data_IF_611735102379
#
_entry.id   IF_611735102379
#
_cell.length_a   1.000
_cell.length_b   1.000
_cell.length_c   1.000
_cell.angle_alpha   90.00
_cell.angle_beta   90.00
_cell.angle_gamma   90.00
#
_symmetry.space_group_name_H-M   'P 1'
#
loop_
_entity.id
_entity.type
_entity.pdbx_description
1 polymer ?
#
# COMPACT_ATOMS: atom_id res chain seq x y z
N UNK A 1 16.25 -1.49 24.87
CA UNK A 1 17.23 -0.81 23.31
C UNK A 1 16.52 -0.24 22.69
N UNK A 2 16.58 0.85 22.15
CA UNK A 2 15.26 1.68 21.60
C UNK A 2 15.73 1.84 20.15
N UNK A 3 14.71 1.24 18.73
CA UNK A 3 14.94 0.91 17.74
C UNK A 3 15.60 2.00 16.88
N UNK A 4 15.33 3.57 17.35
CA UNK A 4 15.93 4.40 16.98
C UNK A 4 17.98 4.50 17.26
N UNK A 5 17.93 4.04 17.75
CA UNK A 5 19.87 3.96 17.82
C UNK A 5 19.89 2.51 17.03
N UNK A 6 19.54 1.96 16.29
CA UNK A 6 20.00 0.98 15.14
C UNK A 6 19.88 1.49 14.26
N UNK A 7 18.67 2.35 13.92
CA UNK A 7 18.53 3.40 12.28
C UNK A 7 19.65 3.99 12.49
N UNK A 8 20.17 4.83 13.40
CA UNK A 8 21.47 5.99 13.51
C UNK A 8 22.79 5.16 13.34
N UNK A 9 22.71 4.04 14.11
CA UNK A 9 24.14 3.05 13.87
C UNK A 9 23.96 2.31 12.49
N UNK A 10 23.04 2.40 11.67
CA UNK A 10 23.72 2.01 10.39
C UNK A 10 24.57 2.58 9.50
N UNK A 11 25.24 1.60 8.84
CA UNK A 11 26.64 2.68 8.14
C UNK A 11 25.98 2.98 6.47
N UNK A 12 26.65 4.35 6.53
CA UNK A 12 26.14 4.72 5.09
C UNK A 12 26.48 3.74 3.93
N UNK A 13 26.12 3.09 3.47
CA UNK A 13 26.58 2.51 2.28
C UNK A 13 27.80 3.51 1.31
N UNK A 14 28.45 3.25 0.61
CA UNK A 14 29.69 4.23 0.13
C UNK A 14 28.70 4.01 -1.66
N UNK A 15 28.24 5.50 -1.63
CA UNK A 15 27.94 6.00 -2.70
C UNK A 15 29.04 6.58 -3.85
N UNK A 16 30.00 5.98 -3.84
CA UNK A 16 31.23 6.56 -4.55
C UNK A 16 31.18 5.82 -5.82
N UNK A 17 30.64 6.79 -7.11
CA UNK A 17 30.48 6.31 -8.50
C UNK A 17 32.23 5.82 -8.48
N UNK A 18 31.57 4.24 -9.16
CA UNK A 18 32.95 3.64 -9.77
C UNK A 18 33.73 4.12 -11.34
N UNK A 19 34.39 5.00 -11.22
CA UNK A 19 35.04 5.60 -12.81
C UNK A 19 34.56 5.07 -13.79
N UNK A 20 34.02 5.44 -15.06
CA UNK A 20 34.01 5.17 -16.04
C UNK A 20 35.14 4.72 -16.80
N UNK A 21 35.26 3.47 -17.29
CA UNK A 21 35.93 2.92 -17.96
C UNK A 21 35.81 3.47 -19.78
N UNK A 22 36.73 3.98 -20.20
CA UNK A 22 37.13 5.12 -21.46
C UNK A 22 36.09 3.97 -22.12
N UNK A 23 35.24 5.24 -23.10
CA UNK A 23 34.69 4.11 -24.51
C UNK A 23 35.69 4.72 -25.81
N UNK A 24 36.30 3.36 -26.46
CA UNK A 24 36.98 3.14 -27.64
C UNK A 24 36.11 4.28 -28.53
N UNK A 25 36.63 5.41 -29.18
CA UNK A 25 35.86 6.25 -29.80
C UNK A 25 35.38 5.44 -30.93
N UNK A 26 34.21 5.27 -31.88
CA UNK A 26 33.61 5.42 -32.59
C UNK A 26 33.06 6.21 -33.53
N UNK A 27 33.83 6.74 -34.90
CA UNK A 27 34.07 7.57 -36.10
C UNK A 27 32.17 7.29 -36.23
N UNK A 28 32.01 9.25 -35.94
CA UNK A 28 30.49 9.24 -36.45
C UNK A 28 30.32 9.92 -37.94
N UNK A 29 29.48 9.05 -39.07
CA UNK A 29 29.89 9.53 -39.93
C UNK A 29 28.46 10.31 -40.51
N UNK A 30 29.08 11.96 -40.82
CA UNK A 30 28.40 13.11 -41.30
C UNK A 30 27.56 12.65 -42.71
N UNK A 31 26.00 12.73 -42.26
CA UNK A 31 25.20 13.28 -43.54
C UNK A 31 25.82 14.38 -44.21
N UNK A 32 25.49 15.17 -45.12
CA UNK A 32 25.99 16.48 -45.51
C UNK A 32 24.97 17.25 -45.30
N UNK A 33 25.51 18.60 -45.34
CA UNK A 33 24.93 19.45 -44.67
C UNK A 33 23.39 20.17 -45.89
N UNK A 34 22.23 19.39 -45.16
CA UNK A 34 21.09 19.85 -46.02
C UNK A 34 21.00 21.10 -45.11
N UNK A 35 19.99 22.58 -45.71
CA UNK A 35 19.80 23.71 -45.05
C UNK A 35 19.12 23.57 -44.02
N UNK A 36 19.47 23.80 -43.07
CA UNK A 36 19.00 23.71 -41.60
C UNK A 36 17.93 24.99 -41.35
N UNK A 37 16.77 24.36 -41.28
CA UNK A 37 15.89 25.47 -41.09
C UNK A 37 15.88 25.50 -39.66
N UNK A 38 15.83 26.55 -39.34
CA UNK A 38 15.81 26.39 -37.25
C UNK A 38 14.72 26.23 -37.56
N UNK A 39 14.36 24.86 -36.50
CA UNK A 39 13.31 24.31 -35.91
C UNK A 39 13.56 24.94 -35.00
N UNK A 40 13.02 25.76 -34.24
CA UNK A 40 12.56 26.05 -32.62
C UNK A 40 11.94 25.23 -32.04
N UNK A 41 12.56 24.63 -31.33
CA UNK A 41 12.28 23.61 -30.18
C UNK A 41 11.54 24.39 -29.67
N UNK A 42 10.02 23.99 -29.48
CA UNK A 42 8.85 24.21 -28.33
C UNK A 42 9.93 24.23 -27.24
N UNK A 43 9.54 25.40 -26.38
CA UNK A 43 10.08 25.23 -24.87
C UNK A 43 8.88 24.44 -24.47
N UNK A 44 9.74 22.75 -24.24
CA UNK A 44 9.47 21.77 -23.23
C UNK A 44 9.48 22.73 -22.12
N UNK A 45 8.56 22.12 -20.91
CA UNK A 45 8.93 22.55 -19.85
C UNK A 45 9.92 21.31 -19.29
N UNK A 46 10.87 22.06 -18.16
CA UNK A 46 11.78 20.68 -17.68
C UNK A 46 11.29 20.05 -17.29
N UNK A 47 12.12 18.70 -17.50
CA UNK A 47 11.93 17.15 -17.12
C UNK A 47 10.79 16.96 -16.00
N UNK A 48 11.68 18.06 -15.04
CA UNK A 48 10.79 18.03 -13.60
C UNK A 48 9.37 18.66 -13.45
N UNK A 49 8.83 19.08 -14.21
CA UNK A 49 7.42 20.06 -14.33
C UNK A 49 6.51 19.87 -15.08
N UNK A 50 6.46 18.67 -15.42
CA UNK A 50 5.27 17.22 -15.41
C UNK A 50 4.61 17.26 -14.50
N UNK A 51 3.88 17.95 -14.38
CA UNK A 51 2.56 18.00 -12.79
C UNK A 51 1.61 17.03 -13.68
N UNK A 52 2.05 15.63 -14.12
CA UNK A 52 0.73 15.20 -14.23
C UNK A 52 0.39 14.12 -13.18
N UNK A 53 -1.10 14.08 -12.60
CA UNK A 53 -1.29 13.40 -11.90
C UNK A 53 -0.71 11.89 -11.71
N UNK A 54 -0.14 11.90 -10.36
CA UNK A 54 0.31 10.80 -10.44
C UNK A 54 -0.40 9.59 -10.50
N UNK A 55 -1.85 9.68 -10.32
CA UNK A 55 -2.80 8.35 -10.57
C UNK A 55 -3.38 8.13 -12.05
N UNK A 56 -3.07 9.31 -12.77
CA UNK A 56 -3.71 8.97 -14.18
C UNK A 56 -3.15 7.89 -14.86
N UNK A 57 -2.58 6.71 -14.67
CA UNK A 57 -2.73 5.50 -15.29
C UNK A 57 -2.93 4.51 -14.05
N UNK A 58 -3.26 4.52 -13.32
CA UNK A 58 -3.62 3.52 -12.07
C UNK A 58 -4.84 3.20 -12.40
N UNK A 59 -5.38 2.65 -11.33
CA UNK A 59 -6.64 2.32 -11.55
C UNK A 59 -7.78 3.47 -11.31
N UNK A 60 -8.76 3.56 -11.96
CA UNK A 60 -9.33 2.55 -12.61
C UNK A 60 -9.12 2.69 -14.18
N UNK A 61 -8.11 3.03 -14.60
CA UNK A 61 -7.36 3.11 -15.81
C UNK A 61 -6.56 2.02 -16.07
N UNK A 62 -5.62 1.96 -15.12
CA UNK A 62 -4.84 0.49 -14.97
C UNK A 62 -4.79 -0.12 -13.94
N UNK A 63 -4.08 -1.34 -14.11
CA UNK A 63 -4.08 -2.35 -12.69
C UNK A 63 -3.32 -2.17 -11.91
N UNK A 64 -2.24 -1.06 -11.73
CA UNK A 64 -1.48 -0.36 -10.65
C UNK A 64 -2.55 0.08 -9.53
N UNK A 65 -2.25 0.05 -8.19
CA UNK A 65 -2.53 0.40 -6.72
C UNK A 65 -2.45 2.44 -7.45
N UNK A 66 -3.58 2.74 -7.24
CA UNK A 66 -3.84 4.61 -7.00
C UNK A 66 -3.21 5.36 -5.65
N UNK A 67 -2.92 6.01 -5.26
CA UNK A 67 -2.55 7.04 -3.91
C UNK A 67 -3.49 6.72 -3.07
N UNK A 68 -5.24 6.70 -3.06
CA UNK A 68 -6.10 6.04 -2.28
C UNK A 68 -6.00 4.84 -1.81
N UNK A 69 -5.71 3.91 -2.55
CA UNK A 69 -5.80 2.13 -2.93
C UNK A 69 -4.48 1.93 -1.75
N UNK A 70 -3.11 2.75 -2.07
CA UNK A 70 -1.78 2.39 -1.43
C UNK A 70 -2.39 2.93 -0.08
N UNK A 71 -2.40 4.42 0.20
CA UNK A 71 -3.21 4.18 1.30
C UNK A 71 -3.96 3.48 2.61
N UNK A 72 -5.14 3.15 2.09
CA UNK A 72 -5.78 1.99 2.58
C UNK A 72 -5.15 0.78 2.78
N UNK A 73 -4.00 0.31 1.61
CA UNK A 73 -3.32 -1.17 1.95
C UNK A 73 -2.56 -0.94 2.91
N UNK A 74 -1.58 0.44 2.86
CA UNK A 74 -0.52 0.56 3.96
C UNK A 74 -1.02 0.49 5.54
N UNK A 75 -2.35 1.16 5.57
CA UNK A 75 -3.06 1.48 7.24
C UNK A 75 -3.34 -0.39 7.45
N UNK A 76 -3.89 -1.16 6.10
CA UNK A 76 -4.40 -2.28 6.51
C UNK A 76 -3.29 -3.08 6.77
N UNK A 77 -2.18 -3.03 6.43
CA UNK A 77 -1.05 -3.55 6.72
C UNK A 77 -0.63 -3.36 8.43
N UNK A 78 -0.56 -1.74 8.85
CA UNK A 78 -0.04 -1.64 10.18
C UNK A 78 -1.15 -2.03 11.06
N UNK A 79 -2.12 -2.44 10.55
CA UNK A 79 -3.39 -2.64 11.56
C UNK A 79 -3.16 -4.56 11.88
N UNK A 80 -3.10 -5.15 10.67
CA UNK A 80 -3.09 -6.34 11.12
C UNK A 80 -1.71 -6.74 11.73
N UNK A 81 -0.94 -6.20 11.45
CA UNK A 81 0.58 -6.66 11.91
C UNK A 81 0.49 -5.97 13.43
N UNK A 82 -0.22 -4.82 14.10
CA UNK A 82 -0.28 -4.76 15.33
C UNK A 82 -1.63 -5.90 15.99
N UNK A 83 -2.58 -6.17 15.05
CA UNK A 83 -3.13 -7.54 15.58
C UNK A 83 -2.69 -8.70 15.73
N UNK A 84 -1.22 -9.35 15.22
CA UNK A 84 -0.30 -10.36 15.42
C UNK A 84 -0.38 -11.00 13.96
N UNK A 85 -0.63 -11.06 13.13
CA UNK A 85 -0.39 -11.22 11.58
C UNK A 85 0.54 -11.20 11.42
N UNK A 86 1.61 -12.03 10.53
CA UNK A 86 2.76 -11.98 10.13
C UNK A 86 2.65 -11.26 9.17
N UNK A 87 3.90 -10.45 8.01
CA UNK A 87 3.63 -9.84 7.30
C UNK A 87 3.13 -10.75 6.03
N UNK A 88 3.40 -11.52 5.59
CA UNK A 88 3.19 -12.43 4.57
C UNK A 88 1.57 -12.63 4.43
N UNK A 89 1.18 -13.14 5.84
CA UNK A 89 -0.54 -13.47 5.65
C UNK A 89 -1.02 -11.78 5.84
N UNK A 90 -0.47 -10.75 6.29
CA UNK A 90 -1.06 -9.51 6.12
C UNK A 90 -1.25 -9.01 5.04
N UNK A 91 0.11 -9.14 4.03
CA UNK A 91 -0.20 -8.57 2.98
C UNK A 91 -1.43 -9.32 1.74
N UNK A 92 -1.14 -10.50 1.92
CA UNK A 92 -2.20 -11.40 0.92
C UNK A 92 -3.45 -11.23 1.87
N UNK A 93 -4.14 -10.63 2.78
CA UNK A 93 -5.03 -10.38 3.27
C UNK A 93 -5.46 -8.69 2.64
N UNK A 94 -4.55 -8.10 2.99
CA UNK A 94 -4.93 -6.81 2.16
C UNK A 94 -4.89 -6.29 0.85
N UNK A 95 -4.57 -7.26 0.05
CA UNK A 95 -4.49 -7.74 -1.96
C UNK A 95 -6.07 -8.17 -1.96
N UNK A 96 -6.18 -8.78 -1.00
CA UNK A 96 -7.94 -9.75 -1.03
C UNK A 96 -8.69 -8.19 -0.59
N UNK A 97 -8.36 -7.33 0.47
CA UNK A 97 -9.48 -6.43 0.17
C UNK A 97 -9.38 -5.11 -0.67
N UNK A 98 -8.21 -4.82 -1.46
CA UNK A 98 -8.02 -4.42 -2.31
C UNK A 98 -8.92 -4.75 -3.85
N UNK A 99 -8.76 -6.27 -3.81
CA UNK A 99 -9.82 -6.44 -4.87
C UNK A 99 -11.40 -6.12 -4.45
N UNK A 100 -11.92 -7.10 -3.37
CA UNK A 100 -12.77 -6.25 -2.81
C UNK A 100 -13.33 -5.12 -2.89
N UNK A 101 -12.69 -3.91 -2.66
CA UNK A 101 -12.63 -2.56 -2.77
C UNK A 101 -13.10 -2.04 -4.35
N UNK A 102 -12.35 -2.41 -5.21
CA UNK A 102 -12.46 -2.57 -6.37
C UNK A 102 -13.83 -2.93 -7.16
N UNK A 103 -14.50 -4.01 -6.82
CA UNK A 103 -15.76 -4.82 -7.14
C UNK A 103 -16.62 -4.21 -6.24
N UNK A 104 -16.20 -3.39 -5.17
CA UNK A 104 -17.47 -2.92 -4.40
C UNK A 104 -18.52 -3.63 -3.52
N UNK A 105 -17.85 -4.86 -3.16
CA UNK A 105 -17.99 -6.13 -2.62
C UNK A 105 -18.29 -5.47 -1.06
N UNK A 106 -19.76 -5.55 -0.46
CA UNK A 106 -19.57 -4.64 0.76
C UNK A 106 -19.44 -5.86 2.20
N UNK A 107 -18.89 -7.03 1.31
CA UNK A 107 -18.80 -7.47 2.89
C UNK A 107 -17.30 -7.32 3.74
N UNK A 108 -16.94 -7.43 5.19
CA UNK A 108 -16.13 -7.01 5.72
C UNK A 108 -15.07 -8.29 6.17
N UNK A 109 -14.14 -8.07 7.04
CA UNK A 109 -13.43 -8.71 7.49
C UNK A 109 -13.06 -8.11 9.05
N UNK A 110 -13.22 -9.10 9.79
CA UNK A 110 -12.77 -9.06 11.64
C UNK A 110 -11.51 -8.07 11.51
N UNK A 111 -10.83 -8.25 10.79
CA UNK A 111 -9.21 -7.47 10.83
C UNK A 111 -9.36 -5.92 11.19
N UNK A 112 -10.09 -5.41 10.14
CA UNK A 112 -10.64 -4.25 9.54
C UNK A 112 -11.80 -3.71 11.03
N UNK A 113 -12.22 -4.67 11.56
CA UNK A 113 -13.39 -4.26 12.87
C UNK A 113 -12.61 -3.36 13.88
N UNK A 114 -13.35 -2.11 14.68
CA UNK A 114 -13.00 -1.82 15.77
C UNK A 114 -12.95 -2.74 17.09
N UNK A 115 -13.86 -3.65 17.08
CA UNK A 115 -14.25 -4.32 18.55
C UNK A 115 -12.87 -5.14 18.08
N UNK A 116 -12.47 -5.83 17.25
CA UNK A 116 -11.43 -7.27 17.19
C UNK A 116 -10.87 -7.08 17.92
N UNK A 117 -10.39 -7.56 19.77
CA UNK A 117 -9.10 -7.43 20.91
C UNK A 117 -8.48 -8.11 20.17
N UNK A 118 -7.11 -8.27 21.17
CA UNK A 118 -6.41 -9.18 20.93
C UNK A 118 -5.35 -9.03 20.10
N UNK A 119 -3.92 -9.82 19.74
CA UNK A 119 -3.31 -10.27 18.94
C UNK A 119 -2.95 -11.49 18.62
N UNK A 120 -2.79 -12.10 18.03
CA UNK A 120 -2.75 -14.01 17.45
C UNK A 120 -4.15 -14.72 18.43
N UNK A 121 -4.56 -14.17 19.69
CA UNK A 121 -5.97 -14.77 20.61
C UNK A 121 -6.66 -13.35 20.14
N UNK A 122 -7.83 -13.85 18.94
CA UNK A 122 -8.49 -12.65 18.84
C UNK A 122 -10.45 -12.80 20.05
N UNK A 123 -10.89 -11.64 20.15
CA UNK A 123 -11.99 -12.16 20.57
C UNK A 123 -12.70 -10.85 19.99
N UNK A 124 -13.91 -10.59 19.78
CA UNK A 124 -14.74 -9.38 19.34
C UNK A 124 -15.62 -9.22 20.58
N UNK A 125 -15.33 -7.96 21.46
CA UNK A 125 -16.20 -7.29 21.80
C UNK A 125 -17.71 -6.56 21.54
N UNK A 126 -17.85 -6.89 20.24
CA UNK A 126 -19.43 -6.73 20.06
C UNK A 126 -20.43 -7.82 19.79
N UNK A 127 -19.95 -8.93 20.10
CA UNK A 127 -20.04 -10.26 20.59
C UNK A 127 -21.72 -10.39 19.60
N UNK A 128 -22.79 -9.68 20.66
CA UNK A 128 -24.14 -9.93 20.27
C UNK A 128 -24.65 -9.17 19.14
N UNK A 129 -24.22 -8.10 19.16
CA UNK A 129 -24.69 -7.22 17.70
C UNK A 129 -23.68 -8.06 16.25
N UNK A 130 -22.82 -8.55 16.71
CA UNK A 130 -22.28 -9.26 15.28
C UNK A 130 -23.10 -11.00 15.35
N UNK A 131 -23.59 -11.13 16.22
CA UNK A 131 -24.23 -12.29 15.63
C UNK A 131 -23.52 -13.32 16.29
N UNK A 132 -22.28 -13.16 16.93
CA UNK A 132 -21.55 -14.51 17.21
C UNK A 132 -21.68 -15.33 18.73
N UNK A 133 -22.28 -14.30 19.61
CA UNK A 133 -22.67 -15.05 20.73
C UNK A 133 -23.82 -14.35 21.43
N UNK A 134 -24.39 -14.77 22.29
CA UNK A 134 -25.20 -14.03 23.25
C UNK A 134 -25.06 -13.35 24.17
N UNK A 135 -23.91 -12.85 24.71
CA UNK A 135 -23.18 -12.24 25.39
C UNK A 135 -21.76 -11.85 25.12
N UNK A 136 -21.01 -10.78 25.81
CA UNK A 136 -19.67 -10.87 25.36
C UNK A 136 -18.96 -11.80 26.01
N UNK A 137 -18.41 -13.06 24.75
CA UNK A 137 -17.90 -13.96 25.27
C UNK A 137 -16.01 -13.94 24.95
N UNK A 138 -15.72 -14.65 26.06
CA UNK A 138 -14.19 -14.56 26.40
C UNK A 138 -13.94 -15.55 25.11
N UNK A 139 -14.56 -16.29 24.18
CA UNK A 139 -14.30 -17.36 23.06
C UNK A 139 -13.48 -16.59 22.30
N UNK A 140 -12.23 -17.07 21.81
CA UNK A 140 -11.35 -16.93 20.97
C UNK A 140 -11.81 -17.45 19.55
N UNK A 141 -11.92 -16.27 18.75
CA UNK A 141 -11.92 -16.17 17.34
C UNK A 141 -11.23 -17.33 16.59
N UNK A 142 -11.33 -18.24 15.75
CA UNK A 142 -10.48 -19.01 15.02
C UNK A 142 -10.07 -18.12 13.70
N UNK A 143 -8.60 -18.00 13.56
CA UNK A 143 -8.35 -17.36 12.27
C UNK A 143 -9.06 -17.06 10.82
N UNK A 144 -9.57 -18.66 10.97
CA UNK A 144 -10.76 -18.59 9.48
C UNK A 144 -11.64 -17.59 9.33
N UNK A 145 -12.45 -17.44 10.86
CA UNK A 145 -13.01 -16.33 10.73
C UNK A 145 -12.73 -14.78 10.90
N UNK A 146 -11.65 -14.56 11.34
CA UNK A 146 -11.39 -13.41 11.59
C UNK A 146 -10.69 -12.82 9.98
N UNK A 147 -10.04 -14.19 9.51
CA UNK A 147 -9.91 -13.42 7.77
C UNK A 147 -10.46 -13.94 6.60
N UNK A 148 -11.65 -13.99 7.14
CA UNK A 148 -12.85 -14.23 5.98
C UNK A 148 -13.82 -13.18 5.67
N UNK A 149 -13.96 -12.57 4.26
CA UNK A 149 -15.39 -11.91 4.20
C UNK A 149 -16.43 -12.26 4.10
N UNK A 150 -17.14 -11.38 4.99
CA UNK A 150 -18.25 -11.21 5.85
C UNK A 150 -19.15 -10.72 6.26
N UNK A 151 -20.51 -10.82 5.69
CA UNK A 151 -21.57 -9.36 6.34
C UNK A 151 -22.04 -9.57 8.06
N UNK A 152 -21.59 -8.38 8.58
CA UNK A 152 -21.39 -8.59 10.08
C UNK A 152 -22.40 -7.40 10.71
N UNK A 153 -23.27 -7.42 11.31
CA UNK A 153 -24.36 -6.09 11.33
C UNK A 153 -23.55 -5.83 12.74
N UNK A 154 -22.74 -6.50 13.73
CA UNK A 154 -22.24 -5.21 14.67
C UNK A 154 -20.07 -4.75 14.22
N UNK A 155 -20.39 -4.68 12.45
CA UNK A 155 -19.22 -4.01 11.91
C UNK A 155 -19.12 -2.47 12.27
N UNK A 156 -17.73 -1.96 12.54
CA UNK A 156 -17.05 -0.42 12.39
C UNK A 156 -16.20 -0.41 12.37
N UNK A 157 -16.38 0.21 10.69
CA UNK A 157 -14.82 -0.10 10.38
C UNK A 157 -13.91 1.08 11.17
N UNK A 158 -12.53 0.73 11.21
CA UNK A 158 -11.39 1.68 11.63
C UNK A 158 -11.03 2.96 10.65
N UNK A 159 -11.51 3.08 10.05
CA UNK A 159 -11.68 4.41 9.20
C UNK A 159 -12.90 5.69 9.49
N UNK A 160 -13.73 4.53 9.87
CA UNK A 160 -14.65 5.47 10.00
C UNK A 160 -14.67 6.26 11.29
N UNK A 161 -13.58 6.24 12.37
CA UNK A 161 -13.55 6.94 13.37
C UNK A 161 -12.72 7.84 13.78
N UNK A 162 -12.54 9.02 12.28
CA UNK A 162 -12.31 10.29 12.36
C UNK A 162 -10.65 10.55 11.61
N UNK A 163 -10.02 9.22 11.66
CA UNK A 163 -8.79 8.98 10.78
C UNK A 163 -8.84 8.64 9.38
N UNK A 164 -9.26 10.13 8.41
CA UNK A 164 -8.72 9.96 7.23
C UNK A 164 -7.50 9.36 6.79
N UNK A 165 -6.90 8.40 5.90
CA UNK A 165 -5.49 8.51 6.05
C UNK A 165 -4.21 9.62 5.56
#
# INVERSE_FOLDING_TARGET
MKWLQRLKAAAKARTDATKPTEPGYVGFVACPDGPSENFIAPEQPPANEATSDPDRWCWPHGAAMNTTEIDAFTARLARFSEKGLNLDDAEALANKLVRRDREMDDRRNCMECVHLQGAGRWRCSNTVMAGIGQHTADTQLPSSLTHQLQRCAGFINFYSQGNTP
#
